data_IF_731977010132
#
_entry.id   IF_731977010132
#
_cell.length_a   1.000
_cell.length_b   1.000
_cell.length_c   1.000
_cell.angle_alpha   90.00
_cell.angle_beta   90.00
_cell.angle_gamma   90.00
#
_symmetry.space_group_name_H-M   'P 1'
#
loop_
_entity.id
_entity.type
_entity.pdbx_description
1 polymer ?
#
# COMPACT_ATOMS: atom_id res chain seq x y z
N UNK A 1 14.45 -20.26 17.42
CA UNK A 1 13.24 -20.46 17.07
C UNK A 1 12.85 -20.82 15.76
N UNK A 2 12.08 -22.12 15.32
CA UNK A 2 12.39 -23.01 14.38
C UNK A 2 11.74 -22.20 12.67
N UNK A 3 11.75 -22.02 11.89
CA UNK A 3 10.62 -20.90 10.89
C UNK A 3 9.90 -21.26 10.73
N UNK A 4 9.42 -22.52 10.90
CA UNK A 4 7.52 -23.10 11.18
C UNK A 4 6.75 -21.95 12.56
N UNK A 5 8.06 -21.83 13.54
CA UNK A 5 7.17 -21.13 14.97
C UNK A 5 7.51 -19.92 14.48
N UNK A 6 8.56 -18.65 13.79
CA UNK A 6 8.40 -17.70 13.08
C UNK A 6 7.45 -17.50 11.96
N UNK A 7 6.89 -18.36 11.65
CA UNK A 7 6.18 -18.23 10.44
C UNK A 7 4.40 -18.16 11.16
N UNK A 8 4.20 -19.12 11.97
CA UNK A 8 2.79 -19.08 13.20
C UNK A 8 3.13 -17.75 13.91
N UNK A 9 4.02 -17.27 14.55
CA UNK A 9 4.01 -16.34 15.26
C UNK A 9 3.43 -14.67 14.51
N UNK A 10 4.15 -14.76 13.54
CA UNK A 10 3.86 -14.20 12.20
C UNK A 10 2.51 -13.70 11.93
N UNK A 11 2.12 -14.95 11.41
CA UNK A 11 0.05 -15.34 11.44
C UNK A 11 -0.29 -15.36 12.54
N UNK A 12 -0.42 -15.28 13.70
CA UNK A 12 -1.03 -15.76 14.96
C UNK A 12 -0.89 -14.13 15.44
N UNK A 13 0.04 -13.20 14.97
CA UNK A 13 0.12 -11.58 15.80
C UNK A 13 0.64 -11.54 16.71
N UNK A 14 1.96 -12.71 17.02
CA UNK A 14 2.94 -12.50 18.49
C UNK A 14 3.99 -11.58 17.61
N UNK A 15 4.17 -12.14 16.60
CA UNK A 15 5.30 -11.69 15.85
C UNK A 15 4.86 -10.09 14.93
N UNK A 16 5.81 -9.32 15.17
CA UNK A 16 5.50 -8.04 14.31
C UNK A 16 6.09 -8.37 12.77
N UNK A 17 5.25 -7.12 12.00
CA UNK A 17 5.57 -7.05 10.76
C UNK A 17 7.11 -6.68 10.44
N UNK A 18 7.90 -5.91 11.43
CA UNK A 18 9.16 -5.83 11.47
C UNK A 18 9.98 -6.72 11.57
N UNK A 19 9.38 -7.01 12.76
CA UNK A 19 10.22 -8.53 12.97
C UNK A 19 10.31 -9.58 12.31
N UNK A 20 9.44 -9.82 11.80
CA UNK A 20 9.48 -11.39 10.64
C UNK A 20 9.82 -10.57 9.28
N UNK A 21 10.14 -9.09 9.30
CA UNK A 21 10.88 -8.97 7.83
C UNK A 21 12.10 -9.24 8.35
N UNK A 22 12.83 -8.82 9.60
CA UNK A 22 14.48 -9.25 9.84
C UNK A 22 14.28 -10.67 10.02
N UNK A 23 13.55 -11.61 10.19
CA UNK A 23 13.50 -12.65 10.29
C UNK A 23 14.03 -13.13 8.65
N UNK A 24 12.86 -12.55 8.03
CA UNK A 24 12.87 -12.87 6.36
C UNK A 24 14.38 -12.49 5.43
N UNK A 25 15.49 -11.60 6.43
CA UNK A 25 16.23 -10.89 5.73
C UNK A 25 17.65 -11.76 6.02
N UNK A 26 17.26 -12.34 7.12
CA UNK A 26 18.72 -12.38 8.37
C UNK A 26 18.81 -14.23 8.25
N UNK A 27 17.91 -14.96 8.52
CA UNK A 27 17.36 -16.44 9.26
C UNK A 27 17.38 -17.28 7.77
N UNK A 28 18.76 -17.95 7.85
CA UNK A 28 18.98 -18.94 6.35
C UNK A 28 17.63 -20.07 6.85
N UNK A 29 17.51 -20.55 7.76
CA UNK A 29 16.15 -21.53 7.78
C UNK A 29 15.10 -21.18 7.11
N UNK A 30 14.74 -19.87 7.44
CA UNK A 30 13.30 -19.26 6.68
C UNK A 30 13.78 -19.31 4.91
N UNK A 31 14.69 -18.90 4.56
CA UNK A 31 14.81 -18.54 3.30
C UNK A 31 14.72 -20.01 2.45
N UNK A 32 15.71 -20.78 3.16
CA UNK A 32 15.87 -22.59 2.74
C UNK A 32 14.24 -22.81 2.57
N UNK A 33 13.63 -23.05 3.92
CA UNK A 33 12.01 -23.16 3.94
C UNK A 33 11.41 -22.74 2.97
N UNK A 34 11.04 -21.57 2.28
CA UNK A 34 10.51 -20.76 1.17
C UNK A 34 11.18 -20.68 0.38
N UNK A 35 12.39 -21.00 -0.40
CA UNK A 35 12.77 -21.17 -1.62
C UNK A 35 11.94 -22.64 -2.39
N UNK A 36 11.38 -23.03 -1.28
CA UNK A 36 11.02 -24.44 -1.46
C UNK A 36 9.08 -24.65 -2.24
N UNK A 37 8.82 -23.42 -1.73
CA UNK A 37 7.37 -23.16 -2.10
C UNK A 37 7.28 -22.06 -3.60
N UNK A 38 7.15 -23.25 -4.50
CA UNK A 38 6.95 -22.24 -5.68
C UNK A 38 5.21 -22.22 -6.36
N UNK A 39 4.55 -22.69 -5.40
CA UNK A 39 3.11 -21.98 -5.71
C UNK A 39 2.82 -20.51 -5.06
N UNK A 40 3.53 -19.92 -6.03
CA UNK A 40 3.09 -18.08 -5.34
C UNK A 40 1.90 -17.63 -6.50
N UNK A 41 1.49 -16.21 -5.91
CA UNK A 41 0.65 -15.91 -7.31
C UNK A 41 0.93 -15.63 -8.82
N UNK A 42 0.53 -15.67 -9.69
CA UNK A 42 0.13 -16.56 -10.48
C UNK A 42 1.25 -15.19 -11.76
N UNK A 43 0.36 -13.74 -10.90
CA UNK A 43 0.93 -12.57 -11.87
C UNK A 43 2.57 -11.66 -11.04
N UNK A 44 3.07 -12.70 -10.81
CA UNK A 44 4.62 -12.59 -10.21
C UNK A 44 5.92 -12.74 -10.95
N UNK A 45 6.80 -11.84 -11.55
CA UNK A 45 7.59 -12.53 -11.60
C UNK A 45 8.87 -13.27 -10.80
N UNK A 46 8.50 -13.36 -9.45
CA UNK A 46 9.36 -14.33 -8.57
C UNK A 46 9.19 -15.86 -8.65
N UNK A 47 10.50 -16.31 -8.48
CA UNK A 47 10.24 -18.18 -8.62
C UNK A 47 9.74 -18.46 -7.64
N UNK A 48 10.29 -18.37 -6.24
CA UNK A 48 9.57 -18.91 -5.16
C UNK A 48 8.75 -17.95 -3.99
N UNK A 49 8.54 -18.21 -2.83
CA UNK A 49 8.02 -17.58 -2.14
C UNK A 49 8.57 -16.11 -1.56
N UNK A 50 9.84 -17.22 -0.88
CA UNK A 50 11.19 -16.34 -0.89
C UNK A 50 11.20 -14.84 -1.57
N UNK A 51 11.63 -14.69 -2.46
CA UNK A 51 11.95 -13.78 -3.46
C UNK A 51 10.70 -12.98 -3.80
N UNK A 52 9.20 -13.53 -3.34
CA UNK A 52 8.26 -13.03 -3.35
C UNK A 52 7.86 -12.01 -2.33
N UNK A 53 8.26 -12.29 -0.99
CA UNK A 53 8.24 -12.35 0.43
C UNK A 53 9.65 -10.79 0.62
N UNK A 54 10.44 -10.71 -0.26
CA UNK A 54 11.24 -9.81 -0.14
C UNK A 54 11.38 -8.36 -1.30
N UNK A 55 10.47 -8.77 -2.13
CA UNK A 55 9.30 -8.24 -3.14
C UNK A 55 8.95 -7.00 -2.77
N UNK A 56 7.58 -7.71 -1.77
CA UNK A 56 6.79 -7.04 -1.32
C UNK A 56 7.50 -5.98 -0.48
N UNK A 57 6.37 -4.86 0.19
CA UNK A 57 6.77 -4.39 1.58
C UNK A 57 5.61 -4.43 2.43
N UNK A 58 6.01 -6.12 3.12
CA UNK A 58 5.20 -6.30 4.37
C UNK A 58 5.22 -5.11 5.26
N UNK A 59 5.89 -3.95 5.26
CA UNK A 59 5.24 -2.89 6.59
C UNK A 59 3.98 -2.35 6.31
N UNK A 60 3.79 -2.34 4.88
CA UNK A 60 2.14 -1.59 4.11
C UNK A 60 1.26 -2.35 4.24
N UNK A 61 0.31 -2.16 4.43
CA UNK A 61 -0.82 -3.01 4.23
C UNK A 61 -1.23 -4.66 3.56
N UNK A 62 -1.54 -3.96 2.13
CA UNK A 62 -1.64 -4.78 1.03
C UNK A 62 -0.26 -5.87 0.69
N UNK A 63 1.20 -5.58 1.45
CA UNK A 63 2.07 -6.06 1.48
C UNK A 63 2.21 -7.43 3.03
N UNK A 64 1.64 -6.63 4.05
CA UNK A 64 1.22 -7.76 5.22
C UNK A 64 0.08 -8.50 4.49
N UNK A 65 -1.01 -7.78 4.20
CA UNK A 65 -2.11 -9.07 3.46
C UNK A 65 -1.73 -9.93 2.63
N UNK A 66 -0.96 -9.59 1.43
CA UNK A 66 -0.49 -10.93 0.55
C UNK A 66 0.65 -11.58 1.07
N UNK A 67 1.63 -11.29 2.19
CA UNK A 67 2.49 -12.14 2.72
C UNK A 67 1.71 -13.14 3.86
N UNK A 68 0.71 -12.62 4.43
CA UNK A 68 0.06 -13.73 5.46
C UNK A 68 -0.99 -14.47 4.72
N UNK A 69 -1.52 -14.19 3.07
CA UNK A 69 -2.09 -14.92 2.56
C UNK A 69 -1.52 -16.29 2.12
N UNK A 70 -0.53 -16.01 1.43
CA UNK A 70 0.99 -16.26 0.94
C UNK A 70 1.16 -17.66 2.39
N UNK A 71 1.53 -17.15 3.55
CA UNK A 71 2.01 -17.82 4.33
C UNK A 71 1.10 -19.03 5.00
N UNK A 72 -0.02 -18.06 5.12
CA UNK A 72 -1.41 -19.47 5.41
C UNK A 72 -1.04 -20.65 4.59
N UNK A 73 -1.47 -20.08 3.27
CA UNK A 73 -1.70 -21.31 2.04
C UNK A 73 -0.69 -22.41 2.54
N UNK A 74 0.53 -22.19 2.61
CA UNK A 74 2.20 -22.52 2.86
C UNK A 74 2.02 -23.70 3.99
N UNK A 75 1.23 -23.37 5.28
CA UNK A 75 1.27 -23.61 6.45
C UNK A 75 0.21 -24.61 6.00
N UNK A 76 -0.93 -24.57 5.78
CA UNK A 76 -2.28 -25.03 5.44
C UNK A 76 -1.84 -26.27 4.45
N UNK A 77 -1.08 -26.39 3.34
CA UNK A 77 -0.67 -26.89 2.17
C UNK A 77 0.46 -28.00 3.49
N UNK A 78 1.37 -27.89 4.17
CA UNK A 78 2.08 -28.29 4.76
C UNK A 78 1.28 -29.06 6.00
N UNK A 79 0.02 -29.06 6.31
CA UNK A 79 -1.01 -29.68 7.04
C UNK A 79 -0.62 -29.21 8.71
N UNK A 80 0.03 -27.92 9.05
CA UNK A 80 0.51 -27.47 10.00
C UNK A 80 -0.56 -26.77 10.50
N UNK A 81 -1.47 -26.65 11.77
CA UNK A 81 -2.33 -25.71 12.43
C UNK A 81 -1.93 -24.33 13.12
N UNK A 82 -2.06 -23.86 12.87
CA UNK A 82 -2.10 -22.27 13.41
C UNK A 82 -3.25 -21.57 13.68
N UNK A 83 -2.92 -20.31 14.29
CA UNK A 83 -4.14 -19.09 14.32
C UNK A 83 -4.20 -17.72 13.72
N UNK A 84 -5.10 -18.03 12.89
CA UNK A 84 -4.79 -16.27 12.25
C UNK A 84 -5.61 -15.26 12.53
N UNK A 85 -4.38 -14.41 13.10
CA UNK A 85 -5.08 -12.94 13.64
C UNK A 85 -5.32 -12.34 12.41
N UNK A 86 -6.79 -11.67 12.54
CA UNK A 86 -7.16 -10.88 10.77
C UNK A 86 -7.00 -9.77 10.96
N UNK A 87 -6.40 -8.54 11.79
CA UNK A 87 -6.28 -7.79 12.12
C UNK A 87 -5.37 -6.75 10.81
N UNK A 88 -4.69 -7.50 10.29
CA UNK A 88 -4.33 -6.69 9.14
C UNK A 88 -5.01 -6.69 8.39
N UNK A 89 -6.18 -7.80 7.76
CA UNK A 89 -7.28 -7.41 6.99
C UNK A 89 -8.43 -6.51 7.23
N UNK A 90 -8.59 -6.24 8.41
CA UNK A 90 -9.30 -5.29 8.81
C UNK A 90 -8.73 -3.78 8.39
N UNK A 91 -7.51 -3.69 8.39
CA UNK A 91 -6.48 -2.61 8.53
C UNK A 91 -6.36 -2.43 6.69
N UNK A 92 -6.05 -3.46 5.70
CA UNK A 92 -6.29 -3.35 4.49
C UNK A 92 -7.39 -2.94 3.86
N UNK A 93 -9.25 -3.54 4.17
CA UNK A 93 -10.23 -3.46 4.01
C UNK A 93 -10.22 -1.82 4.52
N UNK A 94 -10.04 -1.61 5.16
CA UNK A 94 -10.31 0.08 5.74
C UNK A 94 -9.32 1.00 5.17
N UNK A 95 -8.02 0.56 4.12
CA UNK A 95 -7.65 1.56 3.25
C UNK A 95 -8.54 1.29 2.24
N UNK A 96 -8.80 0.39 1.78
CA UNK A 96 -9.76 0.18 0.12
C UNK A 96 -10.64 0.58 0.22
N UNK A 97 -11.79 0.63 1.45
CA UNK A 97 -12.93 1.85 2.07
C UNK A 97 -12.75 3.10 2.27
N UNK A 98 -11.70 3.53 1.90
CA UNK A 98 -11.70 5.18 3.00
C UNK A 98 -11.50 6.06 1.62
N UNK A 99 -10.54 4.88 0.39
CA UNK A 99 -10.12 5.82 -0.99
C UNK A 99 -11.29 6.32 -1.89
N UNK A 100 -11.26 7.68 -2.18
CA UNK A 100 -11.86 8.48 -2.93
C UNK A 100 -11.75 7.84 -4.44
N UNK A 101 -12.99 7.51 -5.12
CA UNK A 101 -12.72 7.47 -6.80
C UNK A 101 -11.65 7.95 -7.41
N UNK A 102 -11.74 9.12 -6.94
CA UNK A 102 -10.75 10.19 -7.70
C UNK A 102 -9.36 10.46 -7.25
N UNK A 103 -8.97 9.26 -6.19
CA UNK A 103 -7.65 9.60 -5.73
C UNK A 103 -6.94 7.91 -5.56
N UNK A 104 -5.93 8.14 -6.05
CA UNK A 104 -5.23 7.05 -6.15
C UNK A 104 -4.18 7.33 -4.94
N UNK A 105 -4.54 6.49 -3.42
CA UNK A 105 -3.87 6.58 -2.37
C UNK A 105 -3.00 5.66 -2.02
N UNK A 106 -1.61 6.54 -1.55
CA UNK A 106 -0.89 5.63 -1.33
C UNK A 106 -0.62 5.13 -0.26
N UNK A 107 0.00 3.90 -0.30
CA UNK A 107 -0.54 2.60 1.09
C UNK A 107 0.88 3.66 2.31
N UNK A 108 2.02 4.34 2.00
CA UNK A 108 2.65 5.33 3.01
C UNK A 108 1.85 6.03 3.53
N UNK A 109 1.03 6.95 2.84
CA UNK A 109 0.30 8.25 3.50
C UNK A 109 -0.78 7.73 4.61
N UNK A 110 -1.45 6.87 3.70
CA UNK A 110 -2.52 5.95 4.85
C UNK A 110 -1.78 5.19 6.08
N UNK A 111 -0.53 4.89 5.90
CA UNK A 111 -0.21 4.67 7.12
C UNK A 111 0.50 5.49 8.04
N UNK A 112 0.56 6.87 7.82
CA UNK A 112 0.80 7.98 8.23
C UNK A 112 -0.41 8.51 8.90
N UNK A 113 -1.25 8.38 8.07
CA UNK A 113 -3.22 8.97 8.91
C UNK A 113 -3.26 8.09 9.75
N UNK A 114 -3.21 6.92 9.67
CA UNK A 114 -3.64 5.87 9.95
C UNK A 114 -2.83 5.86 11.96
N UNK A 115 -1.94 5.87 11.78
CA UNK A 115 -0.70 6.33 13.28
C UNK A 115 -1.10 7.41 13.53
N UNK A 116 -1.68 8.71 13.55
CA UNK A 116 -1.98 9.38 14.15
C UNK A 116 -3.66 9.63 14.40
N UNK A 117 -4.48 8.60 14.19
CA UNK A 117 -5.48 8.47 14.78
C UNK A 117 -5.81 6.98 15.02
N UNK A 118 -4.62 6.44 15.59
CA UNK A 118 -4.41 5.33 15.98
C UNK A 118 -5.48 4.80 17.76
N UNK A 119 -5.53 6.03 18.37
CA UNK A 119 -6.68 5.80 19.34
C UNK A 119 -8.29 6.11 19.27
N UNK A 120 -8.70 5.88 18.17
CA UNK A 120 -9.86 5.66 17.23
C UNK A 120 -10.11 4.15 16.68
N UNK A 121 -11.25 3.81 17.24
CA UNK A 121 -11.67 2.50 16.24
C UNK A 121 -12.79 3.04 15.53
N UNK A 122 -13.41 1.80 14.96
CA UNK A 122 -14.61 1.33 14.08
C UNK A 122 -14.97 2.77 13.53
N UNK A 123 -16.30 2.95 13.70
CA UNK A 123 -16.96 3.95 12.41
C UNK A 123 -16.12 5.51 12.85
N UNK A 124 -15.84 5.32 13.74
CA UNK A 124 -15.07 6.58 14.52
C UNK A 124 -13.51 6.92 13.87
N UNK A 125 -12.68 5.84 13.85
CA UNK A 125 -11.35 6.06 12.63
C UNK A 125 -11.61 6.19 11.55
N UNK A 126 -13.43 5.27 10.92
CA UNK A 126 -12.85 6.05 9.24
C UNK A 126 -13.56 7.52 8.83
N UNK A 127 -14.21 7.81 9.96
CA UNK A 127 -14.46 9.52 9.52
C UNK A 127 -13.68 10.32 9.61
N UNK A 128 -12.43 9.60 10.85
CA UNK A 128 -11.24 10.64 10.71
C UNK A 128 -10.31 10.89 9.81
N UNK A 129 -10.23 9.13 8.78
CA UNK A 129 -9.19 8.77 8.09
C UNK A 129 -10.01 9.69 6.93
N UNK A 130 -11.44 9.72 6.41
CA UNK A 130 -11.95 10.36 5.25
C UNK A 130 -11.90 11.98 5.35
N UNK A 131 -12.02 12.51 6.68
CA UNK A 131 -11.72 14.10 7.08
C UNK A 131 -10.43 14.46 6.70
N UNK A 132 -9.41 13.77 7.34
CA UNK A 132 -7.68 14.09 7.17
C UNK A 132 -7.85 14.11 5.35
N UNK A 133 -7.90 13.54 4.41
CA UNK A 133 -8.04 12.96 3.16
C UNK A 133 -8.44 13.90 2.75
N UNK A 134 -9.74 13.91 3.09
CA UNK A 134 -10.42 15.44 2.47
C UNK A 134 -9.87 16.88 2.30
N UNK A 135 -9.33 16.88 3.68
CA UNK A 135 -8.34 17.93 4.13
C UNK A 135 -7.07 18.15 3.45
N UNK A 136 -6.30 17.49 3.05
CA UNK A 136 -5.01 16.91 2.62
C UNK A 136 -5.05 17.03 1.12
N UNK A 137 -6.17 16.52 0.23
CA UNK A 137 -5.83 16.35 -0.83
C UNK A 137 -7.29 17.32 -1.19
N UNK A 138 -6.42 18.54 -1.74
CA UNK A 138 -7.33 19.78 -1.81
C UNK A 138 -6.95 20.17 -3.38
N UNK A 139 -7.79 21.13 -3.91
CA UNK A 139 -8.28 21.45 -5.29
C UNK A 139 -8.66 22.60 -5.58
N UNK A 140 -8.60 23.35 -6.82
CA UNK A 140 -9.08 24.78 -6.59
C UNK A 140 -10.99 25.09 -7.06
N UNK A 141 -10.89 24.30 -8.11
CA UNK A 141 -12.80 24.37 -8.24
C UNK A 141 -13.23 22.46 -8.57
N UNK A 142 -12.23 22.06 -9.05
CA UNK A 142 -12.28 20.90 -9.69
C UNK A 142 -11.50 19.75 -9.30
N UNK A 143 -11.86 18.10 -9.24
CA UNK A 143 -11.19 17.32 -9.27
C UNK A 143 -10.03 16.87 -10.55
N UNK A 144 -9.38 16.05 -10.25
CA UNK A 144 -8.82 15.80 -11.20
C UNK A 144 -9.70 14.76 -12.04
N UNK A 145 -9.50 14.84 -13.58
CA UNK A 145 -9.57 13.41 -14.03
C UNK A 145 -8.79 13.13 -14.75
N UNK A 146 -8.24 11.87 -14.26
CA UNK A 146 -7.00 10.70 -14.15
C UNK A 146 -7.07 10.33 -15.77
N UNK A 147 -6.14 10.39 -16.53
CA UNK A 147 -6.25 9.54 -17.59
C UNK A 147 -5.74 7.90 -17.21
N UNK A 148 -4.45 7.90 -16.44
CA UNK A 148 -4.03 6.56 -16.15
C UNK A 148 -4.12 6.39 -14.09
N UNK A 149 -5.10 7.30 -13.36
CA UNK A 149 -5.03 6.96 -11.88
C UNK A 149 -3.73 7.39 -11.63
N UNK A 150 -2.61 8.00 -11.56
CA UNK A 150 -1.27 8.25 -11.17
C UNK A 150 -1.85 8.33 -9.81
N UNK A 151 -0.74 7.98 -8.82
CA UNK A 151 -0.21 8.99 -7.60
C UNK A 151 -0.61 10.28 -7.28
N UNK A 152 -0.94 10.57 -6.71
CA UNK A 152 -1.12 12.26 -6.58
C UNK A 152 0.31 12.83 -5.97
N UNK A 153 0.88 13.96 -6.77
CA UNK A 153 2.39 14.56 -6.17
C UNK A 153 1.95 14.95 -4.81
N UNK A 154 2.94 14.53 -4.35
CA UNK A 154 3.91 15.17 -3.06
C UNK A 154 5.25 15.74 -2.83
N UNK A 155 5.23 16.46 -1.66
CA UNK A 155 6.46 16.76 -1.62
C UNK A 155 6.60 16.94 -0.32
N UNK A 156 7.37 15.99 0.21
CA UNK A 156 7.72 15.86 1.95
C UNK A 156 6.61 15.09 2.50
N UNK A 157 6.14 13.73 1.41
CA UNK A 157 4.69 13.43 2.18
C UNK A 157 3.39 14.39 2.43
N UNK A 158 3.55 15.74 1.72
CA UNK A 158 1.99 16.48 1.83
C UNK A 158 1.75 16.56 0.33
N UNK A 159 0.47 15.94 0.21
CA UNK A 159 -0.08 16.53 -1.22
C UNK A 159 -0.11 17.78 -1.71
N UNK A 160 0.05 17.78 -2.95
CA UNK A 160 0.17 19.12 -3.49
C UNK A 160 -0.89 19.68 -3.54
N UNK A 161 -1.58 20.95 -3.67
CA UNK A 161 -2.88 21.37 -4.03
C UNK A 161 -3.22 21.40 -5.53
N UNK A 162 -4.13 20.77 -6.25
CA UNK A 162 -4.61 20.92 -7.33
C UNK A 162 -5.02 22.01 -7.65
N UNK A 163 -4.36 22.50 -8.88
CA UNK A 163 -4.78 23.51 -9.65
C UNK A 163 -5.62 23.58 -10.35
N UNK A 164 -5.64 23.13 -11.57
CA UNK A 164 -6.42 22.75 -12.71
C UNK A 164 -5.63 21.63 -13.56
N UNK A 165 -6.45 21.20 -14.61
CA UNK A 165 -5.70 20.31 -16.11
C UNK A 165 -6.32 21.01 -16.98
N UNK A 166 -5.26 21.05 -18.44
CA UNK A 166 -5.36 21.55 -19.56
C UNK A 166 -5.12 20.51 -20.61
N UNK A 167 -6.36 20.50 -21.53
CA UNK A 167 -6.32 19.81 -22.31
C UNK A 167 -5.20 20.57 -23.49
N UNK A 168 -4.39 19.23 -23.88
CA UNK A 168 -3.13 19.52 -25.12
C UNK A 168 -3.34 18.70 -26.05
N UNK A 169 -3.99 17.99 -26.14
CA UNK A 169 -4.24 17.12 -27.15
C UNK A 169 -4.22 17.81 -28.49
N UNK A 170 -4.63 18.41 -28.97
CA UNK A 170 -3.89 19.65 -30.38
C UNK A 170 -2.10 19.76 -30.34
N UNK A 171 -1.63 19.06 -29.44
CA UNK A 171 -0.33 19.61 -29.42
C UNK A 171 0.67 17.92 -29.22
N UNK A 172 -0.22 16.66 -29.06
CA UNK A 172 0.37 15.59 -29.13
C UNK A 172 -0.63 14.70 -30.35
N UNK A 173 -0.07 13.58 -30.13
CA UNK A 173 -0.69 12.34 -31.10
C UNK A 173 -1.54 11.67 -30.02
N UNK A 174 -1.89 11.60 -29.22
CA UNK A 174 -2.73 11.25 -28.55
C UNK A 174 -3.84 12.07 -27.26
N UNK A 175 -4.99 11.61 -26.48
CA UNK A 175 -5.97 12.26 -25.90
C UNK A 175 -4.62 12.77 -24.68
N UNK A 176 -4.06 13.86 -24.37
CA UNK A 176 -2.95 13.89 -23.35
C UNK A 176 -3.35 15.22 -22.73
N UNK A 177 -3.51 14.96 -21.27
CA UNK A 177 -3.54 16.34 -20.06
C UNK A 177 -2.16 16.39 -19.76
N UNK A 178 -1.89 18.10 -19.43
CA UNK A 178 -1.40 18.85 -18.48
C UNK A 178 -1.80 19.11 -16.95
N UNK A 179 -1.95 18.19 -16.20
CA UNK A 179 -1.94 18.38 -14.94
C UNK A 179 -1.10 19.66 -14.18
N UNK A 180 -1.75 20.73 -13.29
CA UNK A 180 -1.07 21.90 -12.34
C UNK A 180 -1.51 22.05 -10.96
N UNK A 181 -0.26 21.71 -10.48
CA UNK A 181 -0.10 21.56 -8.96
C UNK A 181 0.72 22.66 -8.16
N UNK A 182 0.56 23.03 -7.35
CA UNK A 182 0.66 24.25 -6.82
C UNK A 182 0.99 23.59 -5.23
N UNK A 183 2.90 23.65 -4.54
CA UNK A 183 3.39 23.12 -3.57
C UNK A 183 3.74 24.61 -3.11
N UNK A 184 2.21 24.65 -2.08
CA UNK A 184 1.96 25.66 -1.31
C UNK A 184 3.09 26.24 -0.26
N UNK A 185 4.02 25.53 0.06
CA UNK A 185 5.40 25.54 1.33
C UNK A 185 6.27 26.76 0.76
N UNK A 186 6.75 26.13 -0.59
CA UNK A 186 7.82 26.63 -1.71
C UNK A 186 7.21 27.71 -2.37
N UNK A 187 5.53 27.94 -3.07
CA UNK A 187 5.02 28.48 -3.63
C UNK A 187 5.39 28.67 -5.30
N UNK A 188 5.73 27.41 -5.38
CA UNK A 188 5.91 26.98 -6.60
C UNK A 188 5.14 25.94 -7.42
N UNK A 189 4.85 25.70 -8.51
CA UNK A 189 3.99 25.19 -9.76
C UNK A 189 4.59 23.69 -9.86
N UNK A 190 4.27 22.43 -10.15
CA UNK A 190 4.70 21.58 -10.14
C UNK A 190 4.05 21.20 -11.63
N UNK A 191 3.93 20.30 -12.66
CA UNK A 191 3.14 19.88 -13.73
C UNK A 191 3.57 18.72 -14.33
N UNK A 192 2.39 17.83 -14.74
CA UNK A 192 3.19 16.81 -15.34
C UNK A 192 2.17 16.40 -16.69
N UNK A 193 2.47 15.35 -17.76
CA UNK A 193 1.76 15.20 -18.42
C UNK A 193 1.21 14.11 -18.26
N UNK A 194 0.35 13.08 -19.01
CA UNK A 194 -0.66 12.04 -19.18
C UNK A 194 -1.32 11.76 -20.69
N UNK A 195 -0.56 10.73 -21.50
CA UNK A 195 -1.28 10.37 -22.60
C UNK A 195 -1.83 9.10 -22.74
N UNK A 196 -2.76 8.69 -23.62
CA UNK A 196 -3.12 7.44 -23.67
C UNK A 196 -3.11 6.67 -24.76
#
# INVERSE_FOLDING_TARGET
MNSIDIIKNYLEGSLSPLDFQKELYNNKDIEDLLSEETQIPPYTNSQNAFLYLIEIDILLPSGEFDSKDLLSKLLTKKNISFSLNNEYKKKYDLFMKIQPRWLNLTEPYFQFIFNKHKDKSGIELERALKLEIKNDFKFLKNKPRWLQSPAWPTVENKPLFFIGQLDITEIRHDISYLYIFLDEKNNTYMTFEQST
#
